data_IF_171905302410
#
_entry.id   IF_171905302410
#
_cell.length_a   1.000
_cell.length_b   1.000
_cell.length_c   1.000
_cell.angle_alpha   90.00
_cell.angle_beta   90.00
_cell.angle_gamma   90.00
#
_symmetry.space_group_name_H-M   'P 1'
#
loop_
_entity.id
_entity.type
_entity.pdbx_description
1 polymer ?
#
# COMPACT_ATOMS: atom_id res chain seq x y z
N UNK A 1 30.39 -215.20 67.57
CA UNK A 1 32.14 -214.99 66.81
C UNK A 1 33.17 -214.44 67.65
N UNK A 2 34.07 -215.42 68.30
CA UNK A 2 34.37 -216.55 68.68
C UNK A 2 35.57 -216.98 68.93
N UNK A 3 35.83 -218.26 70.19
CA UNK A 3 35.24 -219.45 70.65
C UNK A 3 36.15 -220.01 71.83
N UNK A 4 35.62 -220.89 72.29
CA UNK A 4 35.93 -221.89 72.96
C UNK A 4 36.58 -221.31 74.71
N UNK A 5 36.84 -222.44 75.31
CA UNK A 5 36.55 -223.68 75.82
C UNK A 5 36.75 -223.97 77.12
N UNK A 6 36.18 -225.22 77.95
CA UNK A 6 36.79 -226.78 77.68
C UNK A 6 38.05 -226.87 78.19
N UNK A 7 37.97 -227.28 79.38
CA UNK A 7 38.20 -228.18 79.41
C UNK A 7 39.22 -228.58 80.36
N UNK A 8 39.80 -229.56 81.32
CA UNK A 8 40.78 -229.91 82.12
C UNK A 8 41.75 -229.25 83.12
N UNK A 9 40.95 -228.60 84.39
CA UNK A 9 41.76 -228.35 85.74
C UNK A 9 40.73 -228.90 87.18
N UNK A 10 41.17 -230.14 87.01
CA UNK A 10 40.19 -231.43 87.57
C UNK A 10 40.45 -232.28 88.98
N UNK A 11 41.39 -231.99 89.50
CA UNK A 11 41.88 -232.66 90.58
C UNK A 11 42.32 -231.94 91.79
N UNK A 12 42.10 -230.31 92.09
CA UNK A 12 42.78 -229.93 93.17
C UNK A 12 41.71 -229.22 94.16
N UNK A 13 40.67 -228.41 94.00
CA UNK A 13 39.96 -227.79 94.91
C UNK A 13 38.64 -228.55 95.59
N UNK A 14 38.70 -229.76 94.81
CA UNK A 14 38.50 -230.87 95.66
C UNK A 14 38.76 -231.07 97.17
N UNK A 15 39.79 -230.64 97.54
CA UNK A 15 40.32 -230.83 98.88
C UNK A 15 39.24 -229.46 99.39
N UNK A 16 38.71 -228.64 99.14
CA UNK A 16 37.73 -227.42 99.74
C UNK A 16 36.41 -228.30 99.48
N UNK A 17 36.10 -229.24 99.20
CA UNK A 17 35.17 -229.59 98.88
C UNK A 17 34.39 -230.76 100.14
N UNK A 18 35.27 -231.39 100.74
CA UNK A 18 34.97 -232.05 101.75
C UNK A 18 35.00 -231.58 103.26
N UNK A 19 35.81 -230.55 103.10
CA UNK A 19 36.16 -229.90 104.51
C UNK A 19 34.39 -228.76 104.87
N UNK A 20 33.98 -228.22 103.92
CA UNK A 20 32.84 -227.06 104.65
C UNK A 20 31.64 -227.98 104.38
N UNK A 21 31.79 -229.54 103.97
CA UNK A 21 30.30 -230.13 104.09
C UNK A 21 30.54 -230.89 105.15
N UNK A 22 31.74 -231.08 105.97
CA UNK A 22 31.45 -232.20 107.11
C UNK A 22 31.12 -231.08 108.58
N UNK A 23 31.62 -230.03 107.70
CA UNK A 23 30.64 -228.55 108.53
C UNK A 23 29.12 -228.48 108.86
N UNK A 24 28.76 -228.65 107.42
CA UNK A 24 27.45 -228.07 106.94
C UNK A 24 26.34 -229.84 107.35
N UNK A 25 27.23 -230.95 107.81
CA UNK A 25 26.18 -231.72 107.96
C UNK A 25 25.59 -232.33 109.40
N UNK A 26 27.54 -231.50 110.39
CA UNK A 26 26.80 -231.96 111.90
C UNK A 26 25.73 -230.96 112.24
N UNK A 27 25.29 -229.83 112.19
CA UNK A 27 24.38 -228.93 112.28
C UNK A 27 22.83 -229.20 111.74
N UNK A 28 22.57 -230.83 111.79
CA UNK A 28 21.04 -230.87 111.09
C UNK A 28 20.62 -231.91 112.15
N UNK A 29 20.89 -231.50 113.21
CA UNK A 29 20.14 -232.84 114.14
C UNK A 29 19.08 -232.00 115.28
N UNK A 30 19.00 -231.13 115.37
CA UNK A 30 17.82 -230.32 116.57
C UNK A 30 17.03 -229.43 115.87
N UNK A 31 15.77 -229.66 115.68
CA UNK A 31 14.68 -229.21 114.29
C UNK A 31 13.34 -229.20 114.35
N UNK A 32 13.34 -227.67 115.18
CA UNK A 32 12.26 -227.28 114.97
C UNK A 32 11.98 -225.60 115.33
N UNK A 33 12.69 -225.25 114.01
CA UNK A 33 12.78 -223.49 114.46
C UNK A 33 13.35 -223.01 113.21
N UNK A 34 11.95 -223.12 111.96
CA UNK A 34 12.51 -222.29 110.40
C UNK A 34 11.58 -221.89 110.19
N UNK A 35 10.75 -221.57 110.91
CA UNK A 35 9.68 -220.10 110.43
C UNK A 35 9.55 -218.49 110.54
N UNK A 36 10.65 -218.30 111.71
CA UNK A 36 10.96 -216.47 111.62
C UNK A 36 12.00 -216.53 110.22
N UNK A 37 12.79 -217.22 109.54
CA UNK A 37 13.57 -217.19 108.87
C UNK A 37 12.99 -216.80 107.22
N UNK A 38 11.86 -217.35 107.43
CA UNK A 38 10.91 -216.59 105.81
C UNK A 38 10.34 -215.26 106.05
N UNK A 39 10.02 -214.75 107.28
CA UNK A 39 9.17 -213.58 107.12
C UNK A 39 10.31 -212.76 107.33
N UNK A 40 11.41 -212.75 108.00
CA UNK A 40 12.76 -211.60 107.28
C UNK A 40 12.93 -211.63 106.33
N UNK A 41 12.78 -212.14 105.48
CA UNK A 41 13.30 -211.97 103.42
C UNK A 41 11.91 -211.37 103.31
N UNK A 42 10.62 -211.37 103.39
CA UNK A 42 9.98 -210.66 103.18
C UNK A 42 9.88 -209.36 103.71
N UNK A 43 10.26 -208.45 105.28
CA UNK A 43 10.81 -207.11 105.10
C UNK A 43 11.66 -206.73 104.83
N UNK A 44 12.98 -207.38 104.39
CA UNK A 44 14.08 -207.01 103.41
C UNK A 44 13.38 -206.46 102.21
N UNK A 45 12.30 -207.50 101.38
CA UNK A 45 11.87 -207.22 100.35
C UNK A 45 11.27 -205.92 100.30
N UNK A 46 10.56 -205.57 101.28
CA UNK A 46 10.17 -204.47 101.16
C UNK A 46 10.46 -203.08 101.47
N UNK A 47 11.68 -203.32 102.90
CA UNK A 47 12.96 -202.37 102.68
C UNK A 47 13.33 -201.39 101.38
N UNK A 48 14.05 -202.98 100.56
CA UNK A 48 14.56 -202.38 99.31
C UNK A 48 13.38 -201.42 98.41
N UNK A 49 12.41 -202.11 98.15
CA UNK A 49 11.57 -200.90 97.35
C UNK A 49 10.53 -199.98 97.62
N UNK A 50 10.87 -199.53 99.21
CA UNK A 50 10.71 -198.44 99.60
C UNK A 50 12.05 -197.49 99.49
N UNK A 51 13.45 -198.18 98.98
CA UNK A 51 14.17 -197.17 98.83
C UNK A 51 14.19 -196.64 97.52
N UNK A 52 13.62 -197.20 96.81
CA UNK A 52 13.70 -196.98 95.16
C UNK A 52 12.63 -195.43 94.77
N UNK A 53 11.85 -195.80 95.82
CA UNK A 53 10.37 -195.16 95.97
C UNK A 53 11.19 -193.42 96.13
N UNK A 54 11.69 -193.97 97.20
CA UNK A 54 12.66 -192.34 97.89
C UNK A 54 13.55 -191.80 96.76
N UNK A 55 14.16 -192.77 95.73
CA UNK A 55 14.93 -191.85 95.21
C UNK A 55 14.54 -191.07 93.48
N UNK A 56 13.00 -191.67 93.09
CA UNK A 56 12.13 -191.23 92.12
C UNK A 56 11.61 -189.90 92.42
N UNK A 57 11.46 -189.51 93.77
CA UNK A 57 10.83 -188.36 94.28
C UNK A 57 11.65 -187.61 94.37
N UNK A 58 13.07 -187.95 94.65
CA UNK A 58 14.34 -186.93 94.73
C UNK A 58 14.39 -186.48 92.73
N UNK A 59 14.50 -186.87 92.12
CA UNK A 59 14.47 -186.67 91.37
C UNK A 59 13.71 -185.71 90.44
N UNK A 60 12.83 -186.18 91.01
CA UNK A 60 11.48 -185.22 90.44
C UNK A 60 11.32 -183.79 90.89
N UNK A 61 12.12 -183.89 92.06
CA UNK A 61 12.25 -182.77 92.73
C UNK A 61 13.86 -181.88 92.13
N UNK A 62 14.09 -182.35 91.55
CA UNK A 62 15.88 -181.06 91.40
C UNK A 62 15.18 -180.87 89.70
N UNK A 63 14.52 -181.68 88.92
CA UNK A 63 14.25 -181.28 87.73
C UNK A 63 13.40 -180.23 88.00
N UNK A 64 11.94 -180.15 88.64
CA UNK A 64 11.73 -179.00 88.86
C UNK A 64 12.02 -177.95 89.17
N UNK A 65 13.47 -177.82 89.83
CA UNK A 65 13.69 -176.53 90.72
C UNK A 65 14.67 -176.44 89.17
N UNK A 66 15.77 -177.08 88.28
CA UNK A 66 16.22 -176.98 87.44
C UNK A 66 15.41 -175.74 86.06
N UNK A 67 13.97 -175.93 85.88
CA UNK A 67 13.46 -175.57 85.05
C UNK A 67 12.88 -174.58 85.56
N UNK A 68 12.50 -173.84 87.12
CA UNK A 68 12.32 -172.60 87.76
C UNK A 68 13.55 -171.31 87.36
N UNK A 69 14.92 -172.39 87.54
CA UNK A 69 15.58 -171.49 87.10
C UNK A 69 15.91 -170.79 85.94
N UNK A 70 15.71 -172.10 84.76
CA UNK A 70 15.57 -171.47 83.70
C UNK A 70 14.84 -170.32 83.43
N UNK A 71 13.50 -170.29 83.80
CA UNK A 71 12.24 -169.34 83.54
C UNK A 71 12.93 -168.18 84.14
N UNK A 72 13.04 -168.07 85.64
CA UNK A 72 13.97 -166.71 85.84
C UNK A 72 14.71 -166.11 85.17
N UNK A 73 16.10 -166.98 84.57
CA UNK A 73 16.73 -166.06 83.83
C UNK A 73 16.26 -165.83 82.66
N UNK A 74 15.55 -166.19 81.84
CA UNK A 74 14.83 -165.70 80.85
C UNK A 74 13.95 -164.77 80.79
N UNK A 75 13.28 -164.16 82.30
CA UNK A 75 12.33 -163.15 82.53
C UNK A 75 13.11 -162.44 82.98
N UNK A 76 14.25 -162.51 83.25
CA UNK A 76 15.49 -161.20 83.86
C UNK A 76 16.48 -160.85 82.59
N UNK A 77 16.61 -161.26 81.37
CA UNK A 77 17.36 -160.80 80.25
C UNK A 77 16.18 -159.94 79.74
N UNK A 78 14.67 -159.86 79.40
CA UNK A 78 13.76 -159.28 78.58
C UNK A 78 13.53 -158.46 79.50
N UNK A 79 14.00 -158.32 80.49
CA UNK A 79 14.15 -157.10 81.69
C UNK A 79 14.79 -155.94 80.96
N UNK A 80 16.17 -156.44 80.79
CA UNK A 80 17.69 -155.72 80.59
C UNK A 80 17.11 -155.16 79.07
N UNK A 81 16.83 -155.74 78.19
CA UNK A 81 16.78 -155.71 77.06
C UNK A 81 15.41 -154.71 76.77
N UNK A 82 14.34 -154.46 77.82
CA UNK A 82 13.23 -153.52 77.69
C UNK A 82 13.63 -152.20 78.53
N UNK A 83 15.00 -152.17 79.36
CA UNK A 83 15.72 -151.09 79.93
C UNK A 83 15.97 -150.24 78.70
N UNK A 84 17.01 -151.09 78.27
CA UNK A 84 18.07 -151.12 76.36
C UNK A 84 17.09 -149.82 76.00
N UNK A 85 16.15 -150.38 75.40
CA UNK A 85 15.27 -150.09 74.61
C UNK A 85 14.80 -148.47 74.99
N UNK A 86 14.18 -148.09 76.23
CA UNK A 86 13.49 -147.12 77.02
C UNK A 86 14.73 -146.07 77.26
N UNK A 87 15.99 -146.42 77.40
CA UNK A 87 17.51 -145.22 77.29
C UNK A 87 17.43 -144.75 76.24
N UNK A 88 17.83 -145.33 75.02
CA UNK A 88 17.81 -145.07 73.35
C UNK A 88 16.56 -144.13 72.95
N UNK A 89 15.21 -144.54 73.19
CA UNK A 89 13.77 -143.74 73.38
C UNK A 89 14.19 -142.33 73.88
N UNK A 90 14.43 -142.44 74.73
CA UNK A 90 15.25 -141.41 75.81
C UNK A 90 16.17 -140.13 75.44
N UNK A 91 17.02 -140.63 74.97
CA UNK A 91 18.23 -140.27 74.15
C UNK A 91 17.93 -139.54 72.95
N UNK A 92 17.33 -140.03 72.03
CA UNK A 92 16.62 -139.46 70.40
C UNK A 92 15.78 -138.22 71.01
N UNK A 93 14.61 -138.31 71.98
CA UNK A 93 14.30 -137.48 72.50
C UNK A 93 14.36 -136.16 73.01
N UNK A 94 15.75 -136.38 73.56
CA UNK A 94 16.50 -135.47 74.04
C UNK A 94 17.12 -134.44 73.20
N UNK A 95 17.68 -135.49 71.81
CA UNK A 95 18.39 -135.12 70.69
C UNK A 95 17.38 -134.02 70.01
N UNK A 96 16.33 -134.47 69.91
CA UNK A 96 15.18 -133.64 68.91
C UNK A 96 14.61 -132.72 69.59
N UNK A 97 14.87 -132.58 71.32
CA UNK A 97 14.35 -131.32 71.91
C UNK A 97 15.81 -130.25 71.69
N UNK A 98 17.10 -130.69 71.78
CA UNK A 98 18.10 -129.81 71.72
C UNK A 98 18.30 -129.04 70.50
N UNK A 99 18.38 -129.75 68.95
CA UNK A 99 17.61 -129.32 67.39
C UNK A 99 16.58 -128.67 68.02
N UNK A 100 15.63 -128.50 68.03
CA UNK A 100 14.40 -127.56 68.13
C UNK A 100 14.61 -126.77 68.97
N UNK A 101 15.12 -126.67 70.32
CA UNK A 101 15.64 -125.20 71.00
C UNK A 101 16.98 -124.44 70.35
N UNK A 102 18.09 -125.26 69.41
CA UNK A 102 18.69 -124.68 68.50
C UNK A 102 18.57 -124.02 67.75
N UNK A 103 17.54 -124.57 66.91
CA UNK A 103 16.65 -123.50 65.72
C UNK A 103 16.18 -122.67 66.11
N UNK A 104 15.36 -122.49 67.44
CA UNK A 104 14.48 -121.66 67.97
C UNK A 104 15.44 -120.29 68.30
N UNK A 105 17.01 -120.41 69.26
CA UNK A 105 18.05 -119.76 69.13
C UNK A 105 17.83 -118.84 67.98
N UNK A 106 18.36 -119.74 66.61
CA UNK A 106 18.67 -119.22 65.49
C UNK A 106 17.44 -118.40 64.96
N UNK A 107 16.42 -118.94 65.03
CA UNK A 107 15.41 -117.78 64.21
C UNK A 107 15.36 -116.39 65.37
N UNK A 108 15.11 -116.53 66.31
CA UNK A 108 15.16 -115.44 67.27
C UNK A 108 16.34 -114.98 67.02
N UNK A 109 17.58 -115.37 66.64
CA UNK A 109 19.01 -114.33 66.60
C UNK A 109 18.30 -113.52 65.23
N UNK A 110 18.00 -114.40 63.73
CA UNK A 110 17.99 -113.96 62.40
C UNK A 110 16.56 -112.46 63.03
N UNK A 111 15.68 -112.71 63.81
CA UNK A 111 14.97 -112.06 64.04
C UNK A 111 15.36 -110.78 64.42
N UNK A 112 16.21 -110.38 65.64
CA UNK A 112 16.95 -109.18 66.06
C UNK A 112 17.57 -108.68 65.08
N UNK A 113 18.28 -109.93 64.21
CA UNK A 113 19.49 -108.68 63.31
C UNK A 113 18.24 -108.01 62.27
N UNK A 114 17.46 -108.53 61.66
CA UNK A 114 16.24 -107.70 60.61
C UNK A 114 15.72 -106.71 61.45
N UNK A 115 15.54 -106.37 62.91
CA UNK A 115 15.02 -105.82 63.60
C UNK A 115 15.93 -104.40 63.96
N UNK A 116 17.64 -104.67 63.83
CA UNK A 116 18.57 -103.71 64.02
C UNK A 116 18.87 -102.89 62.78
N UNK A 117 18.74 -103.95 61.91
CA UNK A 117 18.75 -103.85 60.51
C UNK A 117 17.71 -102.12 60.09
N UNK A 118 16.37 -103.13 60.70
CA UNK A 118 15.39 -101.78 60.04
C UNK A 118 15.84 -100.50 61.38
N UNK A 119 16.26 -100.82 61.97
CA UNK A 119 16.42 -99.44 63.05
C UNK A 119 17.66 -98.49 62.38
N UNK A 120 18.53 -99.39 61.62
CA UNK A 120 19.51 -98.69 61.19
C UNK A 120 19.10 -97.90 60.13
N UNK A 121 18.32 -98.30 58.98
CA UNK A 121 17.63 -97.91 58.32
C UNK A 121 16.46 -96.38 58.17
N UNK A 122 15.93 -97.17 59.85
CA UNK A 122 15.12 -95.46 59.84
C UNK A 122 16.16 -94.09 60.53
N UNK A 123 17.02 -94.86 60.84
CA UNK A 123 18.07 -93.56 61.43
C UNK A 123 18.66 -93.02 60.31
N UNK A 124 19.19 -93.53 59.18
CA UNK A 124 19.66 -93.35 58.02
C UNK A 124 18.50 -92.46 56.97
N UNK A 125 17.29 -92.94 57.12
CA UNK A 125 16.31 -92.09 56.53
C UNK A 125 15.83 -90.69 57.10
N UNK A 126 16.45 -90.92 58.45
CA UNK A 126 15.93 -89.63 58.86
C UNK A 126 17.10 -88.47 58.64
N UNK A 127 18.33 -88.96 59.00
CA UNK A 127 19.46 -87.70 58.40
C UNK A 127 18.99 -87.41 57.40
N UNK A 128 18.86 -88.60 56.34
CA UNK A 128 18.78 -87.99 54.74
C UNK A 128 17.93 -86.80 54.75
N UNK A 129 16.67 -86.96 55.50
CA UNK A 129 15.43 -86.04 55.28
C UNK A 129 16.08 -84.72 55.89
N UNK A 130 16.81 -84.90 57.72
CA UNK A 130 17.42 -83.74 58.01
C UNK A 130 17.97 -82.90 56.97
N UNK A 131 19.43 -83.41 56.21
CA UNK A 131 20.03 -82.80 55.33
C UNK A 131 19.15 -82.39 53.89
N UNK A 132 18.15 -83.01 54.03
CA UNK A 132 17.57 -82.72 52.58
C UNK A 132 17.10 -81.48 52.72
N UNK A 133 16.26 -81.00 53.84
CA UNK A 133 15.32 -79.85 54.69
C UNK A 133 16.44 -78.85 54.75
N UNK A 134 18.00 -79.19 54.74
CA UNK A 134 18.79 -77.67 54.91
C UNK A 134 19.17 -77.40 54.16
N UNK A 135 19.10 -78.43 52.77
CA UNK A 135 19.56 -78.14 51.48
C UNK A 135 18.58 -77.16 51.13
N UNK A 136 17.33 -77.30 51.15
CA UNK A 136 16.08 -76.98 50.63
C UNK A 136 15.84 -75.35 51.64
N UNK A 137 16.44 -75.04 52.41
CA UNK A 137 16.78 -73.57 53.17
C UNK A 137 17.62 -72.85 52.89
N UNK A 138 18.51 -73.19 52.65
CA UNK A 138 20.01 -72.77 51.72
C UNK A 138 19.38 -72.11 50.69
N UNK A 139 18.93 -73.39 49.73
CA UNK A 139 18.28 -72.72 48.45
C UNK A 139 17.62 -71.79 48.92
N UNK A 140 16.67 -71.83 49.26
CA UNK A 140 15.72 -70.70 49.61
C UNK A 140 16.22 -69.22 50.09
N UNK A 141 17.57 -69.68 51.06
CA UNK A 141 18.15 -68.25 51.50
C UNK A 141 18.87 -67.64 50.15
N UNK A 142 19.28 -68.60 49.62
CA UNK A 142 20.45 -68.01 48.15
C UNK A 142 19.10 -67.45 47.08
N UNK A 143 17.98 -68.08 46.77
CA UNK A 143 17.23 -67.57 46.09
C UNK A 143 16.86 -66.38 46.21
N UNK A 144 16.43 -66.08 47.98
CA UNK A 144 15.58 -64.79 48.40
C UNK A 144 17.03 -63.72 48.22
N UNK A 145 18.39 -64.27 48.65
CA UNK A 145 19.38 -62.85 48.90
C UNK A 145 19.67 -62.51 47.48
N UNK A 146 19.81 -63.10 46.06
CA UNK A 146 20.13 -63.40 44.68
C UNK A 146 18.79 -62.21 44.16
N UNK A 147 17.56 -62.91 44.49
CA UNK A 147 16.42 -61.87 43.80
C UNK A 147 16.23 -60.65 44.73
N UNK A 148 16.98 -60.37 46.19
CA UNK A 148 16.89 -58.99 46.79
C UNK A 148 18.58 -58.31 46.09
N UNK A 149 19.39 -58.85 45.43
CA UNK A 149 20.24 -58.26 44.62
C UNK A 149 20.28 -57.63 43.77
N UNK A 150 19.54 -58.42 43.08
CA UNK A 150 18.73 -58.03 41.37
C UNK A 150 18.41 -56.80 41.70
N UNK A 151 17.11 -56.54 42.85
CA UNK A 151 16.25 -55.71 42.83
C UNK A 151 17.01 -54.16 43.30
N UNK A 152 17.66 -54.60 44.23
CA UNK A 152 18.96 -53.53 44.34
C UNK A 152 19.78 -52.35 43.24
N UNK A 153 20.09 -53.63 42.61
CA UNK A 153 20.99 -53.00 41.44
C UNK A 153 19.96 -52.45 40.43
N UNK A 154 18.91 -52.39 40.15
CA UNK A 154 18.18 -52.33 39.36
C UNK A 154 17.35 -51.12 39.85
N UNK A 155 17.18 -50.74 41.32
CA UNK A 155 16.67 -49.87 42.41
C UNK A 155 18.18 -48.82 42.10
N UNK A 156 19.42 -48.97 41.75
CA UNK A 156 20.46 -48.43 41.68
C UNK A 156 20.38 -47.47 40.55
N UNK A 157 20.21 -48.65 39.23
CA UNK A 157 20.78 -48.24 38.06
C UNK A 157 19.68 -46.83 37.46
N UNK A 158 18.34 -47.37 37.87
CA UNK A 158 17.24 -46.42 37.82
C UNK A 158 17.35 -44.83 38.78
N UNK A 159 18.07 -45.07 39.63
CA UNK A 159 18.31 -43.70 40.43
C UNK A 159 19.51 -42.87 39.73
N UNK A 160 20.19 -43.63 39.29
CA UNK A 160 21.33 -43.01 38.29
C UNK A 160 20.81 -42.40 37.20
N UNK A 161 20.11 -43.18 36.33
CA UNK A 161 18.95 -42.63 34.80
C UNK A 161 18.12 -41.74 35.48
N UNK A 162 18.09 -41.50 36.39
CA UNK A 162 16.77 -40.31 37.03
C UNK A 162 18.02 -39.15 37.33
N UNK A 163 18.74 -38.71 37.75
CA UNK A 163 19.51 -37.98 38.01
C UNK A 163 20.08 -37.77 36.53
N UNK A 164 20.79 -38.27 35.72
CA UNK A 164 20.94 -38.52 34.23
C UNK A 164 19.85 -37.74 33.75
N UNK A 165 18.74 -37.95 33.58
CA UNK A 165 17.83 -37.14 32.70
C UNK A 165 17.18 -35.49 33.36
N UNK A 166 17.67 -35.58 34.78
CA UNK A 166 17.48 -34.54 35.51
C UNK A 166 18.49 -33.59 35.28
N UNK A 167 20.18 -33.78 35.40
CA UNK A 167 20.92 -32.92 34.94
C UNK A 167 20.58 -32.69 33.66
N UNK A 168 20.26 -33.56 32.29
CA UNK A 168 20.28 -33.21 30.94
C UNK A 168 19.00 -32.74 30.51
N UNK A 169 18.47 -32.23 31.72
CA UNK A 169 17.04 -31.43 31.56
C UNK A 169 17.02 -30.22 32.20
N UNK A 170 18.44 -30.20 32.74
CA UNK A 170 18.73 -28.78 33.19
C UNK A 170 19.71 -27.95 32.72
N UNK A 171 20.34 -28.71 32.04
CA UNK A 171 21.23 -28.07 30.88
C UNK A 171 20.69 -27.85 29.54
N UNK A 172 19.57 -28.21 29.42
CA UNK A 172 18.83 -28.02 28.17
C UNK A 172 18.12 -26.47 28.56
N UNK A 173 17.32 -26.91 29.29
CA UNK A 173 16.71 -25.03 29.59
C UNK A 173 17.67 -24.38 30.36
N UNK A 174 18.97 -25.11 30.16
CA UNK A 174 20.37 -23.67 30.50
C UNK A 174 20.18 -23.10 29.50
N UNK A 175 20.58 -23.86 28.26
CA UNK A 175 20.57 -23.88 26.88
C UNK A 175 19.89 -23.00 26.02
N UNK A 176 18.35 -23.27 26.02
CA UNK A 176 17.33 -22.37 25.92
C UNK A 176 17.58 -20.92 26.08
N UNK A 177 17.50 -20.45 27.89
CA UNK A 177 17.57 -19.40 28.04
C UNK A 177 18.46 -18.54 27.69
N UNK A 178 20.14 -19.21 27.30
CA UNK A 178 20.74 -18.55 26.81
C UNK A 178 20.72 -18.31 25.38
N UNK A 179 20.40 -18.66 24.70
CA UNK A 179 19.65 -18.85 23.25
C UNK A 179 18.89 -17.94 23.06
N UNK A 180 18.12 -17.70 24.31
CA UNK A 180 16.52 -16.62 23.92
C UNK A 180 17.48 -15.30 24.20
N UNK A 181 18.24 -15.54 25.36
CA UNK A 181 19.09 -14.10 26.07
C UNK A 181 20.06 -13.57 24.38
N UNK A 182 20.77 -14.57 23.63
CA UNK A 182 21.09 -14.21 22.76
C UNK A 182 20.52 -13.42 21.43
N UNK A 183 19.09 -14.13 21.24
CA UNK A 183 18.23 -13.42 20.17
C UNK A 183 17.84 -11.94 20.82
N UNK A 184 17.26 -12.06 22.27
CA UNK A 184 16.95 -10.30 22.38
C UNK A 184 18.12 -9.36 22.14
N UNK A 185 19.30 -9.65 22.45
CA UNK A 185 20.26 -8.97 22.30
C UNK A 185 20.69 -8.53 21.15
N UNK A 186 20.15 -9.52 19.92
CA UNK A 186 20.29 -9.35 18.62
C UNK A 186 19.12 -8.33 18.11
N UNK A 187 18.46 -8.73 18.21
CA UNK A 187 17.16 -7.99 18.18
C UNK A 187 17.29 -6.96 18.54
N UNK A 188 17.65 -6.39 19.79
CA UNK A 188 17.92 -4.54 20.58
C UNK A 188 18.84 -4.46 19.40
N UNK A 189 19.84 -4.89 19.27
CA UNK A 189 20.49 -3.80 18.33
C UNK A 189 20.44 -4.03 17.06
N UNK A 190 19.66 -4.94 15.95
CA UNK A 190 19.16 -4.64 14.97
C UNK A 190 18.48 -3.47 15.31
N UNK A 191 17.16 -3.52 16.19
CA UNK A 191 16.22 -2.19 16.49
C UNK A 191 17.37 -0.53 16.49
N UNK A 192 18.34 -0.92 17.30
CA UNK A 192 19.12 0.26 17.17
C UNK A 192 19.31 0.60 15.85
N UNK A 193 20.15 -0.17 15.05
CA UNK A 193 20.19 -0.14 13.68
C UNK A 193 19.28 0.53 12.69
N UNK A 194 17.87 0.00 12.86
CA UNK A 194 17.31 1.16 12.56
C UNK A 194 16.90 2.11 12.89
N UNK A 195 16.49 2.15 14.15
CA UNK A 195 16.40 3.70 14.38
C UNK A 195 17.56 4.38 14.51
N UNK A 196 18.79 4.49 14.06
CA UNK A 196 19.87 5.15 13.66
C UNK A 196 19.71 5.25 12.09
N UNK A 197 18.92 4.37 11.13
CA UNK A 197 18.86 4.66 9.94
C UNK A 197 17.65 5.15 9.40
N UNK A 198 16.71 5.32 10.70
CA UNK A 198 15.27 6.20 10.55
C UNK A 198 15.68 7.84 10.66
N UNK A 199 16.65 8.01 11.79
CA UNK A 199 17.29 9.27 12.39
C UNK A 199 17.99 9.89 11.46
N UNK A 200 19.00 9.13 10.64
CA UNK A 200 19.85 9.74 9.38
C UNK A 200 18.73 9.89 8.28
N UNK A 201 17.73 8.93 8.05
CA UNK A 201 16.19 9.36 6.54
C UNK A 201 15.81 11.13 7.20
N UNK A 202 15.62 11.36 8.59
CA UNK A 202 15.08 12.59 8.86
C UNK A 202 15.73 13.81 8.47
N UNK A 203 17.16 13.17 9.31
CA UNK A 203 17.63 14.42 9.30
C UNK A 203 17.89 15.17 7.74
N UNK A 204 18.08 13.79 6.72
CA UNK A 204 18.27 14.32 5.60
C UNK A 204 17.04 14.61 4.91
N UNK A 205 16.09 14.60 5.21
CA UNK A 205 14.68 15.11 4.97
C UNK A 205 14.68 16.51 5.37
N UNK A 206 14.76 17.02 6.49
CA UNK A 206 15.07 18.12 7.32
C UNK A 206 16.00 19.19 6.62
N UNK A 207 17.11 18.74 5.66
CA UNK A 207 18.20 19.46 5.45
C UNK A 207 17.63 19.75 3.54
N UNK A 208 16.93 18.49 3.39
CA UNK A 208 16.51 18.72 1.94
C UNK A 208 15.07 20.07 1.99
N UNK A 209 14.40 19.95 2.99
CA UNK A 209 13.47 20.95 3.34
C UNK A 209 14.09 22.57 3.71
N UNK A 210 15.12 22.60 4.36
CA UNK A 210 15.69 23.89 4.67
C UNK A 210 16.25 24.53 3.17
N UNK A 211 17.11 23.75 2.14
CA UNK A 211 17.44 23.56 1.21
C UNK A 211 16.56 24.41 0.30
N UNK A 212 15.49 23.29 0.30
CA UNK A 212 13.51 24.17 -0.47
C UNK A 212 13.67 25.45 0.06
N UNK A 213 13.56 25.48 1.08
CA UNK A 213 12.99 27.36 1.79
C UNK A 213 13.56 27.87 1.44
N UNK A 214 15.33 28.03 1.78
CA UNK A 214 15.93 28.53 1.07
C UNK A 214 16.18 29.36 -0.45
N UNK A 215 15.71 28.50 -1.11
CA UNK A 215 15.40 28.89 -2.43
C UNK A 215 14.25 29.40 -3.10
N UNK A 216 13.21 29.15 -2.48
CA UNK A 216 12.08 29.42 -2.17
C UNK A 216 12.43 31.19 -1.90
N UNK A 217 12.84 31.70 -0.85
CA UNK A 217 13.27 32.77 -0.23
C UNK A 217 14.30 33.21 -1.43
N UNK A 218 15.01 32.88 -1.85
CA UNK A 218 15.84 33.50 -3.04
C UNK A 218 14.87 33.70 -4.32
N UNK A 219 13.97 33.30 -4.57
CA UNK A 219 12.96 33.11 -5.60
C UNK A 219 12.35 34.06 -5.49
N UNK A 220 11.54 34.54 -4.07
CA UNK A 220 10.57 34.99 -3.18
C UNK A 220 11.39 37.01 -3.61
N UNK A 221 12.72 36.75 -3.30
CA UNK A 221 13.07 38.15 -3.15
C UNK A 221 13.95 38.69 -4.56
N UNK A 222 14.00 37.83 -5.60
CA UNK A 222 13.99 38.00 -7.38
C UNK A 222 12.82 38.86 -7.62
N UNK A 223 11.72 37.97 -7.15
CA UNK A 223 10.38 38.66 -7.74
C UNK A 223 10.39 39.76 -6.95
N UNK A 224 10.42 40.29 -5.52
CA UNK A 224 10.12 41.40 -5.21
C UNK A 224 11.02 42.21 -5.91
N UNK A 225 12.16 42.22 -6.30
CA UNK A 225 13.08 42.99 -6.56
C UNK A 225 12.85 43.44 -8.31
N UNK A 226 12.40 42.59 -8.45
CA UNK A 226 11.61 42.32 -10.28
C UNK A 226 10.43 43.45 -10.04
N UNK A 227 9.97 43.70 -9.19
CA UNK A 227 8.28 44.16 -9.05
C UNK A 227 8.66 45.54 -8.70
N UNK A 228 9.40 45.67 -7.61
CA UNK A 228 9.85 47.05 -7.53
C UNK A 228 10.68 48.09 -8.51
N UNK A 229 11.22 47.27 -9.35
CA UNK A 229 11.84 47.83 -10.39
C UNK A 229 10.64 48.04 -11.42
N UNK A 230 9.78 47.22 -11.85
CA UNK A 230 8.79 47.62 -12.45
C UNK A 230 7.95 48.59 -12.43
N UNK A 231 7.54 49.02 -10.92
CA UNK A 231 6.64 50.19 -10.35
C UNK A 231 7.74 51.22 -10.63
N UNK A 232 8.82 51.60 -9.85
CA UNK A 232 9.80 52.66 -10.22
C UNK A 232 9.83 53.25 -11.78
N UNK A 233 10.14 52.27 -12.59
CA UNK A 233 9.90 52.58 -14.17
C UNK A 233 8.51 52.87 -15.24
N UNK A 234 7.22 52.45 -14.18
CA UNK A 234 5.94 52.77 -14.19
C UNK A 234 5.50 54.18 -14.03
N UNK A 235 6.08 54.78 -12.74
CA UNK A 235 6.32 55.96 -12.34
C UNK A 235 7.12 56.91 -12.88
N UNK A 236 8.51 56.36 -13.49
CA UNK A 236 8.94 57.52 -14.43
C UNK A 236 8.18 57.51 -15.26
N UNK A 237 7.87 56.85 -16.14
CA UNK A 237 7.12 56.72 -17.39
C UNK A 237 5.54 57.95 -17.25
N UNK A 238 5.14 57.39 -16.16
CA UNK A 238 3.60 58.58 -15.92
C UNK A 238 4.47 59.96 -15.75
N UNK A 239 5.53 60.26 -14.85
CA UNK A 239 6.43 61.39 -15.15
C UNK A 239 6.44 62.03 -16.32
N UNK A 240 7.05 61.16 -17.62
CA UNK A 240 7.27 61.49 -18.65
C UNK A 240 6.32 61.55 -19.20
N UNK A 241 4.80 60.93 -19.24
CA UNK A 241 3.61 61.88 -19.88
C UNK A 241 2.91 63.34 -19.51
N UNK A 242 3.47 63.26 -17.86
CA UNK A 242 2.87 64.46 -17.46
C UNK A 242 3.61 65.79 -18.13
N UNK A 243 5.03 65.61 -18.50
CA UNK A 243 5.64 66.78 -18.58
C UNK A 243 5.49 66.73 -20.07
N UNK A 244 5.26 65.44 -21.04
CA UNK A 244 5.05 65.66 -22.32
C UNK A 244 3.69 66.54 -22.55
N UNK A 245 2.01 65.90 -21.62
CA UNK A 245 1.42 67.03 -21.62
C UNK A 245 1.26 68.27 -21.05
N UNK A 246 2.30 68.63 -20.43
CA UNK A 246 2.83 70.00 -20.04
C UNK A 246 2.96 70.83 -21.08
N UNK A 247 4.50 70.25 -22.12
CA UNK A 247 5.20 70.91 -23.70
C UNK A 247 4.06 70.79 -24.30
N UNK A 248 2.61 70.10 -24.46
CA UNK A 248 1.88 70.12 -25.56
C UNK A 248 1.12 71.45 -25.27
N UNK A 249 0.94 71.80 -24.30
CA UNK A 249 -0.46 72.78 -23.51
C UNK A 249 0.16 73.93 -23.61
N UNK A 250 1.86 74.27 -23.47
CA UNK A 250 2.56 75.33 -23.83
C UNK A 250 2.86 75.77 -25.37
N UNK A 251 3.28 74.66 -25.99
CA UNK A 251 2.97 74.76 -27.44
C UNK A 251 1.41 75.01 -28.14
N UNK A 252 0.62 74.85 -27.28
CA UNK A 252 -0.92 74.59 -28.28
C UNK A 252 -1.14 76.39 -27.72
N UNK A 253 -0.72 77.04 -26.36
CA UNK A 253 -0.83 78.44 -26.07
C UNK A 253 0.17 79.47 -26.97
N UNK A 254 1.79 79.06 -27.38
CA UNK A 254 2.57 79.50 -28.22
C UNK A 254 1.86 79.86 -29.72
N UNK A 255 1.26 78.95 -30.01
CA UNK A 255 0.56 78.72 -31.41
C UNK A 255 -0.54 79.40 -31.25
N UNK A 256 -1.67 79.76 -30.21
CA UNK A 256 -2.75 80.23 -30.12
C UNK A 256 -2.00 82.23 -30.15
N UNK A 257 -1.09 82.42 -29.58
CA UNK A 257 -0.28 83.50 -28.82
C UNK A 257 -0.29 84.21 -30.61
N UNK A 258 0.71 83.26 -31.43
CA UNK A 258 1.28 83.92 -32.51
C UNK A 258 0.11 83.85 -33.64
N UNK A 259 -0.84 82.95 -33.39
CA UNK A 259 -2.15 82.88 -34.50
C UNK A 259 -2.97 84.69 -33.99
N UNK A 260 -3.13 84.69 -32.76
CA UNK A 260 -3.89 85.94 -32.09
C UNK A 260 -2.85 87.13 -32.91
N UNK A 261 -1.29 87.03 -32.80
CA UNK A 261 -0.57 88.49 -33.28
C UNK A 261 -0.52 88.50 -34.90
N UNK A 262 -0.71 87.40 -35.55
CA UNK A 262 -0.36 87.32 -37.66
C UNK A 262 -2.51 88.04 -37.19
N UNK A 263 -3.45 87.66 -36.64
CA UNK A 263 -4.46 88.22 -36.97
C UNK A 263 -4.54 89.66 -36.29
N UNK A 264 -4.13 90.25 -35.70
CA UNK A 264 -3.86 91.64 -35.03
C UNK A 264 -2.50 92.45 -36.29
N UNK A 265 -1.77 91.74 -36.78
CA UNK A 265 -0.96 92.07 -37.94
C UNK A 265 -1.87 92.09 -39.37
N UNK A 266 -2.52 91.34 -39.52
CA UNK A 266 -3.34 91.53 -40.50
C UNK A 266 -4.35 92.52 -40.88
N UNK A 267 -5.41 92.68 -39.22
CA UNK A 267 -6.05 93.86 -39.40
C UNK A 267 -5.41 95.40 -39.37
N UNK A 268 -4.28 95.16 -38.97
CA UNK A 268 -3.44 96.82 -38.97
C UNK A 268 -2.87 96.58 -40.52
N UNK A 269 -2.61 95.98 -41.09
CA UNK A 269 -2.57 95.98 -42.72
C UNK A 269 -3.90 96.39 -43.77
N UNK A 270 -5.00 95.73 -43.21
CA UNK A 270 -6.34 95.82 -43.72
C UNK A 270 -6.70 97.14 -43.70
N UNK A 271 -6.21 97.93 -42.44
CA UNK A 271 -6.98 99.53 -41.92
C UNK A 271 -6.01 100.01 -42.86
N UNK A 272 -4.69 99.94 -42.94
CA UNK A 272 -3.68 101.43 -43.94
C UNK A 272 -4.50 101.04 -45.23
N UNK A 273 -4.25 99.97 -45.40
CA UNK A 273 -4.72 99.96 -47.16
C UNK A 273 -6.53 100.33 -47.30
N UNK A 274 -7.22 100.35 -46.55
CA UNK A 274 -8.90 101.24 -46.25
C UNK A 274 -8.09 102.75 -46.43
N UNK A 275 -7.18 102.95 -44.93
CA UNK A 275 -6.68 104.53 -44.71
C UNK A 275 -6.22 105.02 -46.48
N UNK A 276 -5.60 104.53 -46.86
CA UNK A 276 -4.65 104.86 -48.51
C UNK A 276 -5.48 105.20 -48.80
N UNK A 277 -6.39 104.45 -49.39
CA UNK A 277 -7.78 104.07 -50.75
C UNK A 277 -8.64 105.43 -50.60
N UNK A 278 -9.19 105.46 -48.92
CA UNK A 278 -9.95 106.19 -48.74
C UNK A 278 -9.04 107.84 -49.36
N UNK A 279 -7.86 107.97 -49.07
CA UNK A 279 -6.92 109.64 -49.07
C UNK A 279 -6.79 109.06 -50.92
N UNK A 280 -6.62 108.29 -52.05
CA UNK A 280 -6.70 108.54 -52.95
C UNK A 280 -8.04 108.96 -53.30
N UNK A 281 -9.12 108.21 -53.02
CA UNK A 281 -10.52 108.85 -53.60
C UNK A 281 -10.70 109.93 -53.00
N UNK A 282 -10.28 110.42 -51.58
CA UNK A 282 -10.54 112.23 -51.91
C UNK A 282 -9.30 113.31 -52.80
N UNK A 283 -8.43 112.34 -52.80
CA UNK A 283 -7.35 113.57 -53.86
C UNK A 283 -7.61 113.45 -55.54
N UNK A 284 -8.62 112.36 -56.13
CA UNK A 284 -9.50 111.93 -57.06
C UNK A 284 -10.40 112.98 -56.59
N UNK A 285 -10.95 113.57 -56.23
CA UNK A 285 -12.09 114.03 -56.10
C UNK A 285 -11.50 115.63 -55.55
N UNK A 286 -10.17 115.54 -55.23
CA UNK A 286 -10.19 117.54 -55.18
C UNK A 286 -9.87 117.69 -56.86
N UNK A 287 -8.62 116.43 -58.02
CA UNK A 287 -8.98 116.81 -59.17
C UNK A 287 -9.61 116.81 -59.77
N UNK A 288 -11.06 116.52 -59.53
CA UNK A 288 -12.21 115.94 -60.14
C UNK A 288 -12.52 117.88 -60.38
N UNK A 289 -12.92 117.99 -58.96
CA UNK A 289 -13.36 119.42 -58.43
C UNK A 289 -12.24 120.32 -58.79
N UNK A 290 -11.31 120.55 -59.17
CA UNK A 290 -10.07 121.30 -59.51
C UNK A 290 -10.23 121.34 -61.17
N UNK A 291 -10.51 120.29 -62.22
CA UNK A 291 -10.70 120.37 -63.50
C UNK A 291 -12.01 120.84 -63.84
N UNK A 292 -13.19 120.84 -62.81
CA UNK A 292 -14.67 121.35 -62.96
C UNK A 292 -14.50 123.06 -63.14
N UNK A 293 -13.50 123.50 -61.43
CA UNK A 293 -13.34 124.99 -61.45
C UNK A 293 -12.50 125.44 -62.92
N UNK A 294 -11.47 124.54 -63.22
CA UNK A 294 -10.73 125.37 -64.19
C UNK A 294 -11.29 124.87 -65.84
N UNK A 295 -12.80 124.02 -65.96
CA UNK A 295 -13.54 124.46 -66.79
C UNK A 295 -14.50 125.01 -67.02
N UNK A 296 -14.91 125.88 -65.79
CA UNK A 296 -15.98 127.02 -65.43
C UNK A 296 -14.94 128.12 -65.85
N UNK A 297 -14.06 128.85 -65.37
CA UNK A 297 -13.04 129.76 -65.88
C UNK A 297 -12.90 129.85 -66.57
N UNK A 298 -12.49 128.80 -67.37
CA UNK A 298 -12.24 128.80 -69.39
C UNK A 298 -13.57 129.46 -70.04
N UNK A 299 -15.11 128.71 -69.73
CA UNK A 299 -16.40 129.23 -70.21
C UNK A 299 -16.41 130.68 -69.83
N UNK A 300 -16.38 131.08 -68.55
CA UNK A 300 -16.72 132.60 -68.10
C UNK A 300 -15.42 133.38 -68.98
N UNK A 301 -14.40 132.95 -69.22
CA UNK A 301 -13.15 133.81 -70.17
C UNK A 301 -13.70 133.78 -71.88
N UNK A 302 -14.45 132.67 -72.14
CA UNK A 302 -15.04 133.02 -73.17
C UNK A 302 -16.09 133.19 -73.84
N UNK A 303 -17.07 133.48 -72.37
CA UNK A 303 -18.28 134.30 -72.61
C UNK A 303 -18.02 135.83 -72.58
N UNK A 304 -16.97 136.34 -71.85
CA UNK A 304 -16.38 137.91 -71.65
C UNK A 304 -16.07 137.89 -72.65
N UNK A 305 -15.45 137.49 -73.22
CA UNK A 305 -14.72 137.24 -75.00
C UNK A 305 -15.85 137.88 -76.08
N UNK A 306 -16.62 137.00 -76.53
CA UNK A 306 -17.47 136.90 -77.14
C UNK A 306 -18.60 138.17 -76.23
N UNK A 307 -18.75 138.59 -75.23
CA UNK A 307 -19.72 139.58 -75.10
C UNK A 307 -18.49 141.00 -75.62
N UNK A 308 -17.80 140.98 -75.26
CA UNK A 308 -16.71 142.36 -75.60
C UNK A 308 -16.62 142.53 -77.26
N UNK A 309 -16.76 141.43 -77.90
CA UNK A 309 -16.84 141.24 -79.43
C UNK A 309 -18.21 141.73 -79.94
N UNK A 310 -18.93 141.25 -79.00
CA UNK A 310 -20.80 141.65 -79.64
C UNK A 310 -20.65 143.52 -79.17
N UNK A 311 -20.27 143.88 -78.44
CA UNK A 311 -20.23 145.38 -77.65
C UNK A 311 -19.59 146.15 -78.50
N UNK A 312 -18.45 145.39 -79.37
CA UNK A 312 -17.70 146.05 -80.34
C UNK A 312 -18.65 146.03 -81.35
N UNK A 313 -19.55 145.00 -82.12
CA UNK A 313 -20.35 144.94 -83.10
C UNK A 313 -21.25 145.83 -82.92
N UNK A 314 -21.93 145.88 -81.77
CA UNK A 314 -22.69 146.66 -81.14
C UNK A 314 -22.52 148.54 -81.79
N UNK A 315 -21.54 148.45 -81.16
CA UNK A 315 -20.55 150.33 -81.55
C UNK A 315 -20.49 150.84 -82.65
N UNK A 316 -19.58 149.60 -84.08
CA UNK A 316 -19.54 149.26 -85.15
C UNK A 316 -20.82 149.65 -85.91
N UNK A 317 -22.15 149.06 -85.79
CA UNK A 317 -23.60 149.20 -86.35
C UNK A 317 -23.67 150.54 -85.71
N UNK A 318 -23.96 151.14 -84.85
CA UNK A 318 -24.63 152.16 -84.40
C UNK A 318 -23.37 153.56 -84.95
N UNK A 319 -22.27 153.37 -85.32
CA UNK A 319 -21.56 154.46 -86.14
C UNK A 319 -21.79 154.82 -87.54
N UNK A 320 -22.08 152.98 -88.22
CA UNK A 320 -22.31 153.18 -89.69
C UNK A 320 -24.07 153.49 -89.67
N UNK A 321 -25.09 153.28 -88.69
CA UNK A 321 -26.09 153.81 -88.77
C UNK A 321 -26.21 155.73 -88.74
N UNK A 322 -25.43 155.89 -88.12
CA UNK A 322 -24.86 157.54 -87.69
C UNK A 322 -24.64 158.11 -88.99
N UNK A 323 -22.95 157.57 -89.96
CA UNK A 323 -23.01 158.26 -91.49
C UNK A 323 -24.15 157.42 -92.47
N UNK A 324 -24.84 156.99 -92.08
CA UNK A 324 -26.37 156.46 -93.30
C UNK A 324 -26.95 157.67 -93.00
N UNK A 325 -27.04 157.65 -91.94
CA UNK A 325 -28.47 159.08 -91.63
C UNK A 325 -27.74 160.92 -91.93
N UNK A 326 -26.95 160.51 -91.54
CA UNK A 326 -25.89 162.10 -92.23
C UNK A 326 -26.04 162.46 -93.70
N UNK A 327 -25.71 161.25 -94.36
CA UNK A 327 -25.42 161.19 -95.89
C UNK A 327 -27.01 161.29 -96.62
N UNK A 328 -28.16 160.18 -95.51
CA UNK A 328 -29.75 160.90 -96.13
C UNK A 328 -29.78 162.37 -95.56
N UNK A 329 -29.10 163.04 -94.81
CA UNK A 329 -29.66 164.44 -94.42
C UNK A 329 -29.17 165.13 -95.20
N UNK A 330 -27.93 164.95 -95.86
CA UNK A 330 -26.73 165.63 -97.02
C UNK A 330 -27.79 165.81 -98.40
N UNK A 331 -28.49 164.44 -98.93
CA UNK A 331 -29.08 164.51 -100.02
C UNK A 331 -30.26 164.94 -99.55
N UNK A 332 -30.54 164.84 -98.49
CA UNK A 332 -32.05 165.35 -98.56
C UNK A 332 -31.93 167.11 -98.45
N UNK A 333 -30.95 168.25 -98.04
CA UNK A 333 -30.42 169.35 -98.30
C UNK A 333 -30.41 169.41 -99.90
N UNK A 334 -29.25 168.47 -100.62
CA UNK A 334 -29.10 168.91 -101.94
C UNK A 334 -30.63 168.71 -103.03
N UNK A 335 -31.25 167.89 -102.40
CA UNK A 335 -32.89 167.76 -103.48
C UNK A 335 -33.20 168.61 -102.97
N UNK A 336 -33.70 169.73 -101.86
CA UNK A 336 -34.18 170.59 -101.60
C UNK A 336 -33.42 171.97 -101.94
N UNK A 337 -32.15 171.89 -101.75
CA UNK A 337 -31.37 173.05 -103.03
C UNK A 337 -31.81 173.28 -104.43
N UNK A 338 -31.58 172.05 -104.89
CA UNK A 338 -32.24 171.89 -105.76
C UNK A 338 -33.83 172.38 -106.80
N UNK A 339 -34.24 172.07 -105.25
CA UNK A 339 -35.95 172.29 -106.09
C UNK A 339 -36.22 174.03 -105.76
N UNK A 340 -35.10 174.64 -104.27
CA UNK A 340 -35.53 176.04 -104.19
C UNK A 340 -34.74 177.00 -105.79
N UNK A 341 -33.46 176.51 -106.40
CA UNK A 341 -32.92 177.01 -107.02
C UNK A 341 -34.02 176.95 -108.33
N UNK A 342 -35.06 175.53 -108.85
CA UNK A 342 -35.67 175.10 -109.50
C UNK A 342 -37.10 176.29 -109.39
N UNK A 343 -37.42 176.33 -108.29
CA UNK A 343 -38.72 177.45 -108.32
C UNK A 343 -38.16 179.07 -108.65
N UNK A 344 -36.77 179.29 -108.17
CA UNK A 344 -36.29 180.59 -108.45
C UNK A 344 -36.38 180.94 -109.71
N UNK A 345 -36.15 180.04 -110.57
CA UNK A 345 -35.99 179.79 -112.19
C UNK A 345 -36.97 180.10 -112.60
N UNK A 346 -38.24 179.32 -112.21
CA UNK A 346 -39.78 179.57 -112.91
C UNK A 346 -40.53 180.82 -112.60
N UNK A 347 -40.16 181.40 -111.18
CA UNK A 347 -40.32 182.86 -110.86
C UNK A 347 -39.70 183.99 -111.42
N UNK A 348 -38.53 183.55 -112.41
CA UNK A 348 -37.77 184.87 -112.71
C UNK A 348 -38.32 185.03 -114.39
N UNK A 349 -38.75 183.05 -114.74
CA UNK A 349 -39.10 183.21 -116.05
C UNK A 349 -41.23 183.91 -116.11
N UNK A 350 -41.70 183.61 -114.99
CA UNK A 350 -42.80 184.16 -114.85
C UNK A 350 -43.15 185.32 -114.89
N UNK A 351 -42.08 185.92 -114.40
CA UNK A 351 -42.13 187.52 -113.73
C UNK A 351 -41.52 188.25 -115.23
N UNK A 352 -41.30 187.44 -115.78
CA UNK A 352 -40.69 188.03 -117.30
C UNK A 352 -41.56 188.14 -118.46
N UNK A 353 -42.58 187.16 -118.42
CA UNK A 353 -43.93 186.82 -119.18
C UNK A 353 -44.82 187.52 -118.50
N UNK A 354 -44.71 188.61 -117.14
CA UNK A 354 -45.95 189.28 -116.75
C UNK A 354 -45.93 190.67 -117.74
N UNK A 355 -44.04 191.04 -117.29
CA UNK A 355 -44.21 192.43 -118.21
C UNK A 355 -44.11 192.30 -119.51
N UNK A 356 -43.80 191.95 -120.31
CA UNK A 356 -44.32 191.89 -121.68
C UNK A 356 -45.88 191.71 -121.83
N UNK A 357 -46.56 191.61 -120.91
CA UNK A 357 -48.35 191.28 -121.24
C UNK A 357 -48.58 192.38 -121.00
N UNK A 358 -47.86 193.39 -119.72
CA UNK A 358 -48.65 194.63 -119.41
C UNK A 358 -48.13 195.56 -120.34
N UNK A 359 -46.83 195.14 -121.23
CA UNK A 359 -46.67 196.49 -122.29
C UNK A 359 -46.96 196.42 -123.49
N UNK A 360 -47.78 194.87 -124.11
CA UNK A 360 -48.37 195.13 -125.12
C UNK A 360 -49.53 195.60 -124.68
N UNK A 361 -50.70 195.04 -123.74
CA UNK A 361 -51.34 196.01 -123.35
C UNK A 361 -51.94 197.73 -123.28
N UNK A 362 -50.95 197.91 -122.89
CA UNK A 362 -50.55 199.76 -123.21
C UNK A 362 -50.58 200.05 -124.84
N UNK A 363 -50.10 199.14 -125.45
CA UNK A 363 -50.08 199.79 -126.69
C UNK A 363 -51.26 199.23 -127.61
N UNK A 364 -51.85 198.33 -127.16
CA UNK A 364 -53.75 197.80 -127.96
C UNK A 364 -53.75 198.98 -127.53
N UNK A 365 -54.04 199.35 -126.41
CA UNK A 365 -55.47 200.43 -125.50
C UNK A 365 -54.78 201.62 -126.64
N UNK A 366 -53.48 202.01 -126.65
CA UNK A 366 -53.13 203.28 -127.44
C UNK A 366 -53.71 203.53 -128.84
N UNK A 367 -53.72 202.02 -129.27
CA UNK A 367 -54.47 201.79 -130.91
C UNK A 367 -55.52 201.68 -131.09
N UNK A 368 -56.35 201.47 -129.75
CA UNK A 368 -57.67 201.71 -129.95
C UNK A 368 -58.52 202.55 -129.88
N UNK A 369 -57.63 203.37 -129.23
CA UNK A 369 -57.58 205.10 -129.00
C UNK A 369 -57.24 205.52 -130.41
N UNK A 370 -56.63 205.27 -130.83
CA UNK A 370 -56.34 206.22 -132.30
C UNK A 370 -57.15 205.43 -133.37
N UNK A 371 -57.78 204.61 -133.32
CA UNK A 371 -58.95 203.93 -134.82
C UNK A 371 -60.01 204.43 -134.71
N UNK A 372 -60.99 205.16 -132.64
CA UNK A 372 -62.05 204.98 -132.32
C UNK A 372 -62.58 206.17 -132.20
N UNK A 373 -61.81 207.20 -131.56
CA UNK A 373 -61.31 208.84 -131.68
C UNK A 373 -62.62 209.34 -132.58
N UNK A 374 -62.56 209.72 -133.93
CA UNK A 374 -63.11 210.46 -134.96
C UNK A 374 -64.96 210.27 -134.99
N UNK A 375 -65.08 208.59 -134.46
CA UNK A 375 -66.49 208.16 -134.69
C UNK A 375 -67.51 208.38 -133.01
N UNK A 376 -66.21 208.52 -132.08
CA UNK A 376 -67.21 208.61 -130.62
C UNK A 376 -66.43 209.71 -130.44
N UNK A 377 -66.08 211.02 -130.60
CA UNK A 377 -65.73 212.41 -129.95
C UNK A 377 -67.32 212.31 -129.13
N UNK A 378 -68.10 212.47 -128.95
CA UNK A 378 -69.24 212.89 -128.05
C UNK A 378 -70.25 212.21 -127.47
N UNK A 379 -68.97 211.02 -126.82
CA UNK A 379 -69.69 209.83 -125.63
C UNK A 379 -68.51 208.90 -124.70
N UNK A 380 -67.21 209.74 -125.12
CA UNK A 380 -65.88 209.73 -124.29
C UNK A 380 -65.86 210.11 -122.71
N UNK A 381 -65.95 209.37 -121.89
CA UNK A 381 -65.75 210.27 -120.83
C UNK A 381 -64.09 210.31 -120.42
N UNK A 382 -63.91 212.05 -120.45
CA UNK A 382 -62.27 212.24 -120.09
C UNK A 382 -61.72 211.71 -119.09
N UNK A 383 -62.37 211.31 -117.88
CA UNK A 383 -61.99 211.07 -116.66
C UNK A 383 -61.17 209.95 -116.80
N UNK A 384 -61.74 208.90 -117.82
CA UNK A 384 -61.28 207.73 -117.44
C UNK A 384 -59.60 207.29 -118.72
N UNK A 385 -59.35 208.36 -119.02
CA UNK A 385 -57.93 208.45 -119.85
C UNK A 385 -56.85 208.98 -119.49
N UNK A 386 -55.74 207.88 -119.44
CA UNK A 386 -54.31 208.65 -118.86
C UNK A 386 -53.95 210.16 -119.81
N UNK A 387 -52.72 210.72 -118.80
CA UNK A 387 -52.57 211.88 -119.77
C UNK A 387 -51.63 211.81 -120.91
N UNK A 388 -51.17 210.60 -121.36
CA UNK A 388 -50.83 210.43 -122.79
C UNK A 388 -52.38 210.40 -123.75
N UNK A 389 -52.91 209.92 -122.94
CA UNK A 389 -54.60 209.15 -124.13
C UNK A 389 -55.53 210.46 -123.73
N UNK A 390 -55.07 211.71 -123.31
CA UNK A 390 -56.21 212.86 -123.30
C UNK A 390 -55.87 213.60 -124.41
N UNK A 391 -54.24 213.40 -125.19
CA UNK A 391 -53.75 214.59 -125.87
C UNK A 391 -54.44 214.07 -127.39
N UNK A 392 -54.36 212.83 -127.12
CA UNK A 392 -54.74 211.77 -128.79
C UNK A 392 -56.43 212.37 -128.89
N UNK A 393 -57.31 212.42 -128.22
CA UNK A 393 -58.32 212.75 -127.90
C UNK A 393 -58.80 214.02 -128.58
N UNK A 394 -57.44 215.38 -128.20
CA UNK A 394 -57.84 216.52 -128.18
C UNK A 394 -57.58 217.32 -129.77
N UNK A 395 -56.84 215.92 -130.46
CA UNK A 395 -56.49 216.50 -132.13
C UNK A 395 -57.60 216.38 -132.50
N UNK A 396 -58.90 216.00 -132.45
CA UNK A 396 -59.95 215.23 -133.42
C UNK A 396 -61.67 216.57 -132.83
N UNK A 397 -61.04 217.36 -131.84
CA UNK A 397 -62.07 218.17 -131.76
C UNK A 397 -61.32 219.78 -132.34
#
# INVERSE_FOLDING_TARGET
MEEGSKEEEWQVDAIKASDFIAKLRRSRRNRESYDEIAELEAELRRAYMAKELRVQLIERETERYIANVRKQHAAQVMREEQQAVLEDDLQQRSMSRKESEDYRKELTSQIKRKEEEKSLMMEEARREREILTEIDRIREHCERFRTQEMKNEVAESMKRERLIFQEMREIREQEDREAEAKKRFEDELYLKEIDERAEKVQRLRDERLQERERTMAEIANILINIETRNRAREEMIADLIIEDIKSELLISEEEEDTARKRMKEQLAADLKEQIVFTEECKLRFVEQDRAFAEGIMRKITEDEKTARLTAEARRRMRVQYREDLARLIETRRKIREEEILSMELAAKEENGREKVKLDRIKEDRKRLLGEHVPNVAGFVDINSLSEEERQIVQQFK
#
